data_IF_134932337979
#
_entry.id   IF_134932337979
#
_cell.length_a   1.000
_cell.length_b   1.000
_cell.length_c   1.000
_cell.angle_alpha   90.00
_cell.angle_beta   90.00
_cell.angle_gamma   90.00
#
_symmetry.space_group_name_H-M   'P 1'
#
loop_
_entity.id
_entity.type
_entity.pdbx_description
1 polymer ?
#
# COMPACT_ATOMS: atom_id res chain seq x y z
N UNK A 1 37.60 -0.36 -0.29
CA UNK A 1 36.51 -1.21 -0.30
C UNK A 1 35.26 -0.16 -0.76
N UNK A 2 34.58 -0.13 -1.89
CA UNK A 2 33.49 0.31 -2.08
C UNK A 2 32.55 -0.13 -0.95
N UNK A 3 31.45 0.65 -0.59
CA UNK A 3 30.44 0.28 0.01
C UNK A 3 29.50 -0.14 -1.00
N UNK A 4 28.41 -0.99 -1.00
CA UNK A 4 27.67 -2.08 -1.56
C UNK A 4 26.54 -1.13 -1.32
N UNK A 5 25.90 -0.68 -2.51
CA UNK A 5 24.68 -0.13 -2.78
C UNK A 5 23.32 -0.80 -2.73
N UNK A 6 21.98 -0.33 -2.64
CA UNK A 6 21.06 -1.31 -3.01
C UNK A 6 20.84 -0.31 -4.46
N UNK A 7 20.28 -1.47 -5.24
CA UNK A 7 20.07 -1.52 -7.08
C UNK A 7 19.41 -0.38 -6.87
N UNK A 8 19.11 0.47 -8.23
CA UNK A 8 18.13 1.59 -8.11
C UNK A 8 17.03 1.58 -8.91
N UNK A 9 16.35 1.60 -8.12
CA UNK A 9 14.39 1.18 -8.12
C UNK A 9 14.40 0.52 -6.69
N UNK A 10 14.97 0.53 -6.15
CA UNK A 10 14.99 -0.43 -4.87
C UNK A 10 15.65 -0.01 -3.50
N UNK A 11 14.57 -0.04 -2.61
CA UNK A 11 14.86 0.97 -1.88
C UNK A 11 14.37 0.44 -0.34
N UNK A 12 15.59 0.39 1.00
CA UNK A 12 15.17 -0.19 1.96
C UNK A 12 14.03 0.65 2.53
N UNK A 13 13.42 0.15 3.78
CA UNK A 13 12.49 1.03 4.33
C UNK A 13 13.11 0.84 5.94
N UNK A 14 13.25 1.76 6.41
CA UNK A 14 13.97 1.86 7.50
C UNK A 14 13.27 2.91 8.83
N UNK A 15 13.36 1.92 9.84
CA UNK A 15 12.92 3.26 11.17
C UNK A 15 13.56 4.74 11.04
N UNK A 16 13.10 5.33 10.78
CA UNK A 16 13.36 6.83 10.94
C UNK A 16 13.30 7.36 12.22
N UNK A 17 14.06 6.99 13.10
CA UNK A 17 14.52 7.42 14.49
C UNK A 17 15.40 9.01 14.47
N UNK A 18 15.42 10.19 16.04
CA UNK A 18 15.57 11.39 15.79
C UNK A 18 16.59 11.35 16.07
N UNK A 19 17.66 10.61 15.61
CA UNK A 19 18.73 10.90 15.73
C UNK A 19 19.80 10.63 14.53
N UNK A 20 19.17 10.47 13.04
CA UNK A 20 19.56 10.82 11.84
C UNK A 20 19.08 11.93 11.52
N UNK A 21 19.95 13.27 11.88
CA UNK A 21 20.09 14.61 11.21
C UNK A 21 20.70 14.90 10.06
N UNK A 22 20.00 13.47 9.20
CA UNK A 22 20.27 13.82 7.00
C UNK A 22 18.82 13.44 6.53
N UNK A 23 18.61 14.38 5.87
CA UNK A 23 17.31 13.78 5.21
C UNK A 23 17.59 12.68 4.53
N UNK A 24 17.35 11.37 5.71
CA UNK A 24 17.43 10.34 4.97
C UNK A 24 15.69 9.99 3.66
N UNK A 25 16.11 10.37 2.53
CA UNK A 25 14.99 10.44 1.45
C UNK A 25 14.43 8.34 1.73
N UNK A 26 14.26 8.22 2.94
CA UNK A 26 13.74 6.42 2.92
C UNK A 26 12.21 7.02 3.47
N UNK A 27 11.58 5.83 2.95
CA UNK A 27 10.29 5.90 3.80
C UNK A 27 10.21 5.27 5.13
N UNK A 28 9.60 5.78 6.20
CA UNK A 28 9.93 5.14 7.56
C UNK A 28 8.66 3.92 7.57
N UNK A 29 9.05 3.39 8.21
CA UNK A 29 8.68 2.03 8.60
C UNK A 29 7.15 2.04 9.41
N UNK A 30 6.96 3.00 10.06
CA UNK A 30 5.97 3.31 11.34
C UNK A 30 4.78 3.59 10.25
N UNK A 31 5.22 4.52 8.92
CA UNK A 31 4.07 4.90 8.39
C UNK A 31 3.68 3.77 7.83
N UNK A 32 4.47 2.72 6.98
CA UNK A 32 3.90 1.63 6.40
C UNK A 32 3.48 0.55 7.42
N UNK A 33 3.56 0.43 8.49
CA UNK A 33 2.83 -0.77 9.41
C UNK A 33 1.60 0.45 9.49
N UNK A 34 1.77 1.47 10.01
CA UNK A 34 -0.07 1.89 10.24
C UNK A 34 -1.02 2.03 8.94
N UNK A 35 -0.33 2.01 7.73
CA UNK A 35 -1.04 1.77 6.34
C UNK A 35 -1.31 0.24 6.70
N UNK A 36 -0.56 -0.78 6.11
CA UNK A 36 -1.09 -1.98 6.59
C UNK A 36 -2.09 -2.13 8.18
N UNK A 37 -1.89 -1.87 8.61
CA UNK A 37 -2.77 -1.88 9.86
C UNK A 37 -4.04 -1.53 10.27
N UNK A 38 -4.38 -0.14 9.31
CA UNK A 38 -5.47 0.44 8.81
C UNK A 38 -6.58 -0.53 8.06
N UNK A 39 -5.93 -1.28 7.17
CA UNK A 39 -6.17 -1.92 5.58
C UNK A 39 -6.91 -2.94 6.32
N UNK A 40 -6.13 -3.56 7.03
CA UNK A 40 -6.05 -4.96 7.37
C UNK A 40 -7.58 -4.72 9.00
N UNK A 41 -7.14 -3.45 9.15
CA UNK A 41 -9.02 -3.27 10.53
C UNK A 41 -10.16 -3.08 9.52
N UNK A 42 -10.17 -2.22 8.69
CA UNK A 42 -11.12 -1.69 7.89
C UNK A 42 -11.51 -3.07 6.17
N UNK A 43 -10.63 -3.83 6.28
CA UNK A 43 -11.22 -5.00 5.22
C UNK A 43 -11.66 -5.93 6.35
N UNK A 44 -10.79 -6.35 7.52
CA UNK A 44 -11.69 -6.69 8.61
C UNK A 44 -12.62 -7.02 8.63
N UNK A 45 -13.31 -5.43 9.14
CA UNK A 45 -14.66 -5.32 9.29
C UNK A 45 -15.80 -5.93 8.42
N UNK A 46 -15.25 -5.38 6.93
CA UNK A 46 -15.94 -6.62 5.69
C UNK A 46 -15.93 -7.53 5.52
N UNK A 47 -14.85 -8.34 6.29
CA UNK A 47 -14.77 -9.56 6.04
C UNK A 47 -13.84 -10.21 5.40
N UNK A 48 -13.33 -9.47 4.59
CA UNK A 48 -12.25 -10.22 3.44
C UNK A 48 -10.88 -10.79 4.24
N UNK A 49 -10.87 -11.40 3.45
CA UNK A 49 -9.11 -12.59 4.05
C UNK A 49 -8.19 -12.49 3.17
N UNK A 50 -7.47 -12.19 4.37
CA UNK A 50 -5.86 -12.34 3.97
C UNK A 50 -5.61 -13.15 2.74
N UNK A 51 -5.02 -13.07 1.09
CA UNK A 51 -4.19 -13.91 0.97
C UNK A 51 -2.95 -13.28 0.70
N UNK A 52 -2.29 -14.69 0.57
CA UNK A 52 -0.50 -14.75 0.44
C UNK A 52 -0.27 -15.37 -1.10
N UNK A 53 -0.15 -14.57 -1.82
CA UNK A 53 0.30 -15.77 -2.60
C UNK A 53 1.89 -15.29 -3.50
N UNK A 54 2.78 -16.51 -4.03
CA UNK A 54 4.29 -16.44 -4.37
C UNK A 54 4.87 -14.69 -4.56
N UNK A 55 5.86 -14.58 -4.56
CA UNK A 55 6.33 -13.31 -5.12
C UNK A 55 6.81 -13.76 -6.52
N UNK A 56 7.17 -14.93 -7.04
CA UNK A 56 7.30 -14.95 -8.40
C UNK A 56 6.71 -16.23 -9.02
N UNK A 57 6.04 -16.14 -9.99
CA UNK A 57 5.22 -16.67 -10.34
C UNK A 57 5.52 -17.70 -11.70
N UNK A 58 5.21 -18.69 -12.47
CA UNK A 58 5.16 -18.88 -14.04
C UNK A 58 4.98 -17.46 -14.97
N UNK A 59 6.05 -17.31 -15.79
CA UNK A 59 5.41 -16.58 -16.80
C UNK A 59 4.43 -16.23 -17.75
N UNK A 60 3.98 -17.42 -18.14
CA UNK A 60 2.69 -17.37 -19.19
C UNK A 60 1.52 -16.82 -17.72
N UNK A 61 1.32 -17.19 -16.61
CA UNK A 61 0.48 -16.13 -15.89
C UNK A 61 0.38 -14.95 -16.30
N UNK A 62 1.07 -14.50 -16.51
CA UNK A 62 0.52 -12.70 -16.53
C UNK A 62 1.18 -12.35 -18.14
N UNK A 63 2.10 -13.08 -19.01
CA UNK A 63 1.23 -13.38 -20.16
C UNK A 63 -0.19 -12.95 -20.77
N UNK A 64 -0.79 -14.12 -20.15
CA UNK A 64 -2.37 -14.51 -20.27
C UNK A 64 -3.48 -13.58 -20.07
N UNK A 65 -2.99 -13.29 -18.58
CA UNK A 65 -3.40 -12.11 -17.65
C UNK A 65 -3.67 -11.01 -17.72
N UNK A 66 -2.35 -10.41 -17.51
CA UNK A 66 -2.59 -9.00 -17.76
C UNK A 66 -2.34 -8.44 -19.56
N UNK A 67 -2.34 -9.18 -20.71
CA UNK A 67 -2.28 -9.22 -22.22
C UNK A 67 -0.96 -8.80 -22.71
N UNK A 68 -0.09 -9.73 -23.62
CA UNK A 68 0.88 -9.15 -24.39
C UNK A 68 0.74 -7.88 -25.23
N UNK A 69 -0.13 -7.63 -24.96
CA UNK A 69 0.02 -5.89 -25.91
C UNK A 69 0.67 -4.29 -24.66
N UNK A 70 0.34 -5.14 -23.57
CA UNK A 70 0.71 -3.93 -22.56
C UNK A 70 2.49 -3.49 -22.28
N UNK A 71 2.66 -2.31 -21.60
CA UNK A 71 3.71 -2.19 -21.15
C UNK A 71 4.46 -3.34 -20.20
N UNK A 72 3.49 -3.39 -19.44
CA UNK A 72 4.39 -4.69 -18.10
C UNK A 72 4.61 -5.39 -18.87
N UNK A 73 3.77 -6.30 -19.97
CA UNK A 73 4.42 -7.70 -20.21
C UNK A 73 5.69 -7.22 -21.19
N UNK A 74 5.38 -6.46 -22.38
CA UNK A 74 6.57 -6.15 -23.25
C UNK A 74 7.60 -5.57 -22.87
N UNK A 75 7.95 -4.75 -21.70
CA UNK A 75 8.85 -4.18 -21.29
C UNK A 75 9.38 -4.39 -19.78
N UNK A 76 8.40 -4.47 -19.03
CA UNK A 76 8.57 -4.21 -17.56
C UNK A 76 8.84 -5.27 -16.40
N UNK A 77 8.62 -7.08 -17.05
CA UNK A 77 8.47 -7.59 -16.10
C UNK A 77 10.35 -7.82 -16.09
N UNK A 78 10.48 -8.56 -14.94
CA UNK A 78 11.43 -9.18 -14.50
C UNK A 78 11.43 -10.78 -14.62
N UNK A 79 11.50 -11.03 -15.80
CA UNK A 79 12.05 -12.74 -15.95
C UNK A 79 13.20 -13.48 -15.80
N UNK A 80 13.04 -14.50 -15.38
CA UNK A 80 14.25 -15.56 -15.60
C UNK A 80 13.67 -16.57 -16.02
N UNK A 81 14.83 -17.68 -15.83
CA UNK A 81 14.67 -19.33 -15.89
C UNK A 81 15.43 -19.86 -14.83
N UNK A 82 14.39 -20.58 -13.86
CA UNK A 82 14.55 -21.01 -13.33
C UNK A 82 15.92 -22.46 -13.41
N UNK A 83 16.34 -22.81 -12.27
CA UNK A 83 16.84 -24.69 -12.55
C UNK A 83 16.71 -25.72 -13.35
N UNK A 84 15.49 -25.74 -13.54
CA UNK A 84 14.59 -26.97 -14.08
C UNK A 84 14.27 -26.17 -15.46
N UNK A 85 14.72 -24.81 -16.38
CA UNK A 85 14.28 -24.43 -17.62
C UNK A 85 12.65 -23.59 -17.38
N UNK A 86 12.53 -23.51 -16.28
CA UNK A 86 11.13 -22.98 -16.22
C UNK A 86 11.07 -21.32 -16.26
N UNK A 87 10.10 -21.16 -17.06
CA UNK A 87 10.08 -19.36 -16.99
C UNK A 87 9.52 -18.85 -15.81
N UNK A 88 10.07 -17.96 -15.00
CA UNK A 88 9.35 -17.28 -14.07
C UNK A 88 9.80 -15.59 -14.90
N UNK A 89 8.65 -15.33 -13.03
CA UNK A 89 8.76 -13.76 -13.08
C UNK A 89 8.06 -13.44 -11.97
N UNK A 90 9.70 -12.48 -11.56
CA UNK A 90 8.98 -11.62 -10.37
C UNK A 90 7.51 -10.56 -10.67
N UNK A 91 6.51 -11.19 -9.54
CA UNK A 91 4.78 -10.54 -10.27
C UNK A 91 4.62 -9.11 -10.28
N UNK A 92 4.80 -8.44 -10.99
CA UNK A 92 3.99 -7.14 -11.65
C UNK A 92 3.20 -6.70 -11.09
N UNK A 93 2.30 -7.25 -10.86
CA UNK A 93 0.82 -6.96 -9.77
C UNK A 93 0.57 -7.89 -8.79
N UNK A 94 -0.84 -7.71 -8.19
CA UNK A 94 -1.01 -9.17 -6.96
C UNK A 94 -2.54 -9.88 -7.86
N UNK A 95 -3.18 -9.04 -8.45
CA UNK A 95 -4.26 -9.97 -9.05
C UNK A 95 -4.56 -11.08 -9.73
N UNK A 96 -3.59 -11.20 -11.25
CA UNK A 96 -3.06 -12.57 -11.54
C UNK A 96 -2.90 -14.02 -10.41
N UNK A 97 -1.83 -13.65 -9.62
CA UNK A 97 -1.13 -14.49 -8.96
C UNK A 97 -2.99 -14.83 -7.63
N UNK A 98 -3.69 -13.50 -7.45
CA UNK A 98 -4.96 -14.05 -6.86
C UNK A 98 -5.82 -15.11 -7.82
N UNK A 99 -6.13 -14.98 -8.98
CA UNK A 99 -6.90 -15.67 -9.47
C UNK A 99 -6.43 -16.62 -10.19
N UNK A 100 -5.44 -16.48 -10.07
CA UNK A 100 -4.49 -18.20 -10.62
C UNK A 100 -4.62 -18.96 -9.17
N UNK A 101 -4.62 -18.49 -7.71
CA UNK A 101 -4.58 -19.28 -6.51
C UNK A 101 -6.11 -20.06 -6.55
N UNK A 102 -7.23 -18.75 -6.95
CA UNK A 102 -8.52 -18.86 -6.76
C UNK A 102 -8.72 -20.06 -7.67
N UNK A 103 -8.36 -20.25 -8.56
CA UNK A 103 -8.43 -21.43 -9.74
C UNK A 103 -7.72 -22.19 -9.35
N UNK A 104 -6.72 -22.33 -9.09
CA UNK A 104 -5.99 -23.90 -8.48
C UNK A 104 -6.31 -24.82 -7.29
N UNK A 105 -6.84 -23.79 -5.86
CA UNK A 105 -7.33 -24.39 -5.15
C UNK A 105 -9.06 -24.41 -5.15
N UNK A 106 -9.24 -24.65 -6.00
CA UNK A 106 -11.10 -24.42 -6.74
C UNK A 106 -11.98 -23.45 -5.72
N UNK A 107 -11.44 -22.43 -5.35
CA UNK A 107 -11.99 -21.55 -4.03
C UNK A 107 -13.57 -21.08 -4.59
N UNK A 108 -13.81 -21.03 -6.10
CA UNK A 108 -15.00 -21.36 -6.31
C UNK A 108 -16.04 -22.31 -6.02
N UNK A 109 -15.29 -23.50 -6.08
CA UNK A 109 -16.14 -24.82 -5.37
C UNK A 109 -16.71 -24.51 -3.96
N UNK A 110 -16.26 -24.10 -2.97
CA UNK A 110 -16.50 -23.44 -1.79
C UNK A 110 -17.99 -22.35 -1.95
N UNK A 111 -18.64 -22.05 -2.66
CA UNK A 111 -19.89 -21.41 -3.41
C UNK A 111 -19.46 -19.64 -2.73
N UNK A 112 -20.76 -19.32 -2.68
CA UNK A 112 -20.38 -17.33 -2.84
C UNK A 112 -19.84 -17.23 -3.49
N UNK A 113 -19.25 -15.52 -2.71
CA UNK A 113 -18.93 -14.65 -3.17
C UNK A 113 -17.16 -14.90 -2.75
N UNK A 114 -16.13 -14.57 -3.26
CA UNK A 114 -14.68 -14.53 -2.44
C UNK A 114 -14.08 -13.50 -2.20
N UNK A 115 -14.03 -12.59 -0.96
CA UNK A 115 -13.25 -11.72 -0.52
C UNK A 115 -12.50 -11.55 0.02
N UNK A 116 -11.75 -11.16 -0.55
CA UNK A 116 -9.82 -11.50 -0.67
C UNK A 116 -8.86 -10.10 -0.70
N UNK A 117 -7.82 -10.06 0.58
CA UNK A 117 -7.19 -8.98 0.08
C UNK A 117 -5.56 -9.60 0.41
N UNK A 118 -4.72 -8.62 0.21
CA UNK A 118 -3.62 -8.74 0.07
C UNK A 118 -2.52 -7.78 -0.04
N UNK A 119 -1.25 -7.75 1.00
CA UNK A 119 -0.10 -6.47 0.80
C UNK A 119 1.26 -7.95 0.42
N UNK A 120 2.26 -6.67 -0.14
CA UNK A 120 3.46 -7.37 -0.49
C UNK A 120 4.32 -6.52 -1.61
N UNK A 121 5.36 -6.94 -1.76
CA UNK A 121 6.28 -6.08 -2.96
C UNK A 121 5.45 -6.88 -4.62
N UNK A 122 5.69 -5.47 -5.45
CA UNK A 122 5.36 -5.96 -6.74
C UNK A 122 6.75 -5.34 -7.59
N UNK A 123 7.00 -5.93 -8.54
CA UNK A 123 8.13 -5.69 -9.26
C UNK A 123 7.56 -5.42 -10.69
N UNK A 124 8.74 -3.86 -11.08
CA UNK A 124 8.23 -3.46 -12.45
C UNK A 124 9.67 -3.03 -13.30
N UNK A 125 10.33 -3.02 -14.03
CA UNK A 125 11.42 -2.40 -14.47
C UNK A 125 10.97 -1.15 -15.13
N UNK A 126 10.87 -0.08 -14.41
CA UNK A 126 10.36 1.38 -14.71
C UNK A 126 11.08 2.11 -14.52
N UNK A 127 11.51 3.39 -15.20
CA UNK A 127 12.54 4.51 -14.81
C UNK A 127 11.99 4.95 -13.37
N UNK A 128 12.85 4.64 -12.32
CA UNK A 128 12.87 5.01 -11.19
C UNK A 128 12.87 6.61 -10.75
N UNK A 129 11.08 7.13 -10.13
CA UNK A 129 11.12 8.40 -10.05
C UNK A 129 10.59 8.28 -8.44
N UNK A 130 9.94 9.40 -7.91
CA UNK A 130 9.13 9.79 -6.88
C UNK A 130 8.28 8.92 -6.70
N UNK A 131 7.78 7.91 -5.79
CA UNK A 131 6.52 7.02 -5.47
C UNK A 131 6.30 6.02 -6.55
N UNK A 132 8.21 5.77 -7.44
CA UNK A 132 7.42 4.86 -8.44
C UNK A 132 9.21 4.21 -8.42
N UNK A 133 9.10 3.13 -8.24
CA UNK A 133 10.13 2.24 -7.78
C UNK A 133 10.50 0.61 -8.70
N UNK A 134 10.81 0.10 -8.82
CA UNK A 134 11.47 -1.55 -9.56
C UNK A 134 10.94 -2.18 -8.67
N UNK A 135 10.68 -2.11 -7.43
CA UNK A 135 10.24 -2.92 -6.32
C UNK A 135 9.54 -1.98 -5.98
N UNK A 136 7.98 -2.23 -5.53
CA UNK A 136 7.34 -1.60 -4.46
C UNK A 136 6.27 -2.19 -4.36
N UNK A 137 5.14 -1.85 -3.51
CA UNK A 137 4.27 -2.20 -2.79
C UNK A 137 3.08 -2.53 -2.68
N UNK A 138 2.15 -2.85 -2.59
CA UNK A 138 0.89 -2.67 -2.53
C UNK A 138 -0.44 -3.75 -2.11
N UNK A 139 -1.23 -2.97 -1.17
CA UNK A 139 -2.03 -3.60 -0.55
C UNK A 139 -3.19 -3.44 -1.98
N UNK A 140 -3.85 -4.78 -2.19
CA UNK A 140 -5.11 -4.98 -2.78
C UNK A 140 -6.29 -5.67 -2.80
N UNK A 141 -7.53 -5.71 -2.96
CA UNK A 141 -8.52 -6.23 -2.63
C UNK A 141 -9.05 -6.95 -4.05
N UNK A 142 -9.47 -8.28 -4.14
CA UNK A 142 -10.17 -8.99 -4.86
C UNK A 142 -11.75 -9.64 -4.58
N UNK A 143 -12.85 -9.42 -5.19
CA UNK A 143 -13.98 -10.02 -5.09
C UNK A 143 -14.40 -10.87 -6.34
N UNK A 144 -14.60 -12.17 -6.07
CA UNK A 144 -14.76 -12.98 -7.19
C UNK A 144 -15.70 -13.81 -6.85
N UNK A 145 -16.80 -13.70 -7.81
CA UNK A 145 -18.20 -14.36 -8.00
C UNK A 145 -19.09 -13.44 -7.82
N UNK A 146 -19.05 -12.58 -7.78
CA UNK A 146 -20.11 -11.25 -8.03
C UNK A 146 -20.43 -10.60 -9.34
N UNK A 147 -21.95 -10.59 -9.95
CA UNK A 147 -22.04 -9.82 -11.06
C UNK A 147 -22.59 -8.61 -11.00
N UNK A 148 -22.99 -8.20 -9.72
CA UNK A 148 -23.75 -7.72 -8.79
C UNK A 148 -23.31 -6.50 -8.54
N UNK A 149 -23.81 -4.66 -9.31
CA UNK A 149 -22.75 -3.90 -9.25
C UNK A 149 -22.63 -3.61 -7.71
N UNK A 150 -23.15 -3.82 -6.70
CA UNK A 150 -23.15 -3.54 -5.47
C UNK A 150 -21.27 -3.79 -4.69
N UNK A 151 -20.74 -4.94 -5.82
CA UNK A 151 -19.70 -5.55 -5.56
C UNK A 151 -18.60 -4.50 -6.17
N UNK A 152 -18.73 -3.62 -7.18
CA UNK A 152 -18.25 -2.61 -7.54
C UNK A 152 -17.46 -1.28 -6.69
N UNK A 153 -19.23 -1.47 -5.97
CA UNK A 153 -19.56 -0.37 -4.91
C UNK A 153 -18.72 -0.34 -3.48
N UNK A 154 -18.94 -1.56 -3.24
CA UNK A 154 -18.30 -1.80 -1.68
C UNK A 154 -16.78 -1.81 -1.88
N UNK A 155 -15.95 -2.56 -3.32
CA UNK A 155 -14.36 -2.50 -2.77
C UNK A 155 -14.42 -0.99 -3.27
N UNK A 156 -15.00 0.09 -4.02
CA UNK A 156 -14.75 1.71 -3.71
C UNK A 156 -14.92 2.30 -2.73
N UNK A 157 -15.95 2.05 -1.88
CA UNK A 157 -15.90 2.04 -0.85
C UNK A 157 -14.94 2.21 0.28
N UNK A 158 -14.74 0.77 0.13
CA UNK A 158 -13.62 0.35 1.46
C UNK A 158 -12.10 0.64 1.07
N UNK A 159 -11.84 1.47 -0.59
CA UNK A 159 -10.58 2.07 -0.97
C UNK A 159 -10.63 3.86 -0.10
N UNK A 160 -11.62 4.29 -0.46
CA UNK A 160 -12.46 5.77 0.29
C UNK A 160 -12.02 5.52 1.85
N UNK A 161 -12.33 4.18 2.48
CA UNK A 161 -12.71 4.68 3.98
C UNK A 161 -11.06 4.57 4.52
N UNK A 162 -10.32 3.50 4.08
CA UNK A 162 -8.92 3.33 4.23
C UNK A 162 -8.20 4.46 3.70
N UNK A 163 -8.58 5.19 2.90
CA UNK A 163 -7.95 7.07 2.84
C UNK A 163 -8.47 7.95 3.48
N UNK A 164 -9.45 7.74 3.74
CA UNK A 164 -9.67 8.47 4.67
C UNK A 164 -9.43 8.49 6.32
N UNK A 165 -9.34 7.59 6.64
CA UNK A 165 -8.89 6.73 8.27
C UNK A 165 -7.37 6.80 7.98
N UNK A 166 -6.47 7.30 7.17
CA UNK A 166 -5.62 7.60 6.97
C UNK A 166 -5.09 9.39 7.04
N UNK A 167 -6.19 10.22 6.96
CA UNK A 167 -6.49 11.56 7.01
C UNK A 167 -6.13 12.48 5.90
N UNK A 168 -6.29 11.10 4.63
CA UNK A 168 -5.95 12.18 3.35
C UNK A 168 -7.28 12.80 2.99
N UNK A 169 -7.15 13.70 2.22
CA UNK A 169 -8.42 15.01 2.34
C UNK A 169 -8.51 15.17 0.59
N UNK A 170 -7.42 15.66 0.14
CA UNK A 170 -7.04 16.06 -1.21
C UNK A 170 -7.38 14.98 -2.34
N UNK A 171 -7.93 14.12 -2.62
CA UNK A 171 -8.41 12.73 -3.54
C UNK A 171 -9.46 13.51 -4.37
N UNK A 172 -9.02 13.35 -5.56
CA UNK A 172 -10.17 13.28 -6.64
C UNK A 172 -10.28 11.88 -6.95
N UNK A 173 -11.75 11.64 -7.15
CA UNK A 173 -12.20 10.20 -7.66
C UNK A 173 -12.58 10.10 -8.71
N UNK A 174 -12.10 9.58 -10.33
CA UNK A 174 -11.96 9.59 -11.50
C UNK A 174 -12.88 8.16 -11.65
N UNK A 175 -13.57 8.02 -12.33
CA UNK A 175 -15.06 7.02 -12.69
C UNK A 175 -15.62 7.01 -14.16
N UNK A 176 -15.23 5.37 -14.74
CA UNK A 176 -15.54 5.43 -16.21
C UNK A 176 -15.74 3.68 -16.15
N UNK A 177 -16.74 3.43 -17.40
CA UNK A 177 -17.01 2.51 -17.24
C UNK A 177 -16.40 1.69 -19.22
N UNK A 178 -15.74 0.49 -19.31
CA UNK A 178 -15.00 0.39 -20.31
C UNK A 178 -16.00 -0.51 -21.13
N UNK A 179 -17.30 -1.15 -20.52
CA UNK A 179 -18.60 -2.33 -20.96
C UNK A 179 -18.16 -3.22 -21.01
N UNK A 180 -17.94 -3.86 -21.78
CA UNK A 180 -18.29 -5.57 -22.15
C UNK A 180 -17.52 -5.77 -23.50
N UNK A 181 -17.20 -7.22 -23.75
CA UNK A 181 -15.96 -6.96 -25.09
C UNK A 181 -16.80 -6.57 -26.20
N UNK A 182 -17.70 -6.59 -26.42
CA UNK A 182 -18.90 -5.85 -27.62
C UNK A 182 -18.78 -4.82 -27.63
N UNK A 183 -18.73 -3.70 -26.35
CA UNK A 183 -19.08 -2.61 -26.07
C UNK A 183 -17.51 -2.13 -26.56
N UNK A 184 -16.58 -2.70 -26.09
CA UNK A 184 -15.12 -2.14 -26.03
C UNK A 184 -14.71 -2.65 -27.77
N UNK A 185 -15.58 -3.53 -28.53
CA UNK A 185 -14.89 -3.79 -30.14
C UNK A 185 -15.89 -2.62 -31.01
N UNK A 186 -16.56 -2.35 -30.78
CA UNK A 186 -17.76 -1.21 -31.51
C UNK A 186 -17.05 0.13 -31.38
N UNK A 187 -16.48 0.37 -29.43
CA UNK A 187 -15.64 1.79 -29.60
C UNK A 187 -14.23 1.71 -30.03
N UNK A 188 -13.54 1.08 -30.22
CA UNK A 188 -12.51 0.06 -30.80
C UNK A 188 -12.38 1.00 -32.11
N UNK A 189 -13.59 0.19 -32.94
CA UNK A 189 -13.56 0.76 -34.41
C UNK A 189 -14.24 2.31 -34.25
N UNK A 190 -15.21 2.43 -33.54
CA UNK A 190 -15.11 4.29 -33.43
C UNK A 190 -13.65 4.74 -33.35
N UNK A 191 -13.00 4.35 -32.45
CA UNK A 191 -12.10 5.51 -31.87
C UNK A 191 -10.47 5.62 -33.16
N UNK A 192 -10.30 3.99 -33.66
CA UNK A 192 -9.27 3.64 -35.15
C UNK A 192 -9.58 4.69 -35.89
N UNK A 193 -11.48 4.28 -36.68
CA UNK A 193 -11.54 5.41 -37.61
C UNK A 193 -11.60 7.16 -37.24
N UNK A 194 -12.11 7.37 -35.74
CA UNK A 194 -11.56 9.01 -35.87
C UNK A 194 -10.24 9.31 -35.56
N UNK A 195 -8.76 8.23 -35.10
CA UNK A 195 -7.56 8.77 -34.84
C UNK A 195 -6.45 8.99 -36.34
N UNK A 196 -7.13 7.30 -36.99
CA UNK A 196 -6.42 7.08 -38.30
C UNK A 196 -6.27 8.67 -39.08
N UNK A 197 -6.92 9.68 -39.38
CA UNK A 197 -6.94 11.11 -40.01
C UNK A 197 -5.58 11.99 -39.52
N UNK A 198 -5.36 11.75 -37.75
CA UNK A 198 -3.88 12.18 -37.20
C UNK A 198 -3.16 11.19 -36.73
N UNK A 199 -2.94 10.35 -37.55
CA UNK A 199 -2.04 9.11 -37.35
C UNK A 199 -0.42 9.87 -37.60
N UNK A 200 -0.35 10.84 -38.73
CA UNK A 200 1.23 11.34 -38.65
C UNK A 200 1.41 12.56 -37.35
N UNK A 201 0.43 12.87 -36.84
CA UNK A 201 0.38 14.06 -35.65
C UNK A 201 0.34 13.18 -34.24
N UNK A 202 0.40 12.35 -34.18
CA UNK A 202 0.38 11.23 -32.59
C UNK A 202 1.51 10.95 -32.43
N UNK A 203 2.01 10.98 -31.29
CA UNK A 203 3.59 10.37 -30.73
C UNK A 203 4.22 9.09 -31.76
N UNK A 204 5.02 8.66 -31.00
CA UNK A 204 5.70 7.22 -31.82
C UNK A 204 4.86 6.12 -30.58
N UNK A 205 4.85 5.99 -29.96
CA UNK A 205 4.35 5.02 -28.84
C UNK A 205 2.76 4.98 -29.38
N UNK A 206 1.93 6.32 -29.49
CA UNK A 206 0.62 5.99 -29.56
C UNK A 206 0.17 5.80 -31.19
N UNK A 207 1.65 5.79 -32.33
CA UNK A 207 1.34 5.34 -33.70
C UNK A 207 1.17 3.70 -33.58
N UNK A 208 2.41 3.24 -32.16
CA UNK A 208 2.34 1.94 -32.59
C UNK A 208 0.92 1.10 -31.87
N UNK A 209 0.48 2.07 -30.93
CA UNK A 209 -0.81 1.56 -29.55
C UNK A 209 -2.00 1.80 -31.51
N UNK A 210 -2.14 2.46 -31.95
CA UNK A 210 -2.71 2.52 -32.94
C UNK A 210 -3.50 1.36 -33.80
N UNK A 211 -2.62 0.34 -34.03
CA UNK A 211 -2.88 -0.59 -34.57
C UNK A 211 -3.05 -1.88 -33.17
N UNK A 212 -1.89 -2.23 -32.31
CA UNK A 212 -2.13 -3.04 -31.14
C UNK A 212 -3.57 -2.75 -29.68
N UNK A 213 -3.44 -1.49 -29.41
CA UNK A 213 -4.10 -1.51 -28.67
C UNK A 213 -4.28 0.60 -28.26
N UNK A 214 -5.73 0.73 -29.12
CA UNK A 214 -6.05 2.07 -29.41
C UNK A 214 -6.60 2.26 -28.33
N UNK A 215 -7.04 2.22 -27.36
CA UNK A 215 -8.05 2.11 -26.11
C UNK A 215 -6.46 2.89 -25.49
N UNK A 216 -5.64 2.43 -25.20
CA UNK A 216 -4.14 3.22 -24.74
C UNK A 216 -3.27 4.50 -25.33
N UNK A 217 -4.03 4.81 -25.78
CA UNK A 217 -3.89 6.24 -26.90
C UNK A 217 -3.97 7.39 -26.19
N UNK A 218 -5.58 6.85 -25.62
CA UNK A 218 -6.53 8.52 -24.57
C UNK A 218 -5.92 8.43 -23.25
N UNK A 219 -5.17 7.28 -22.95
CA UNK A 219 -3.43 7.94 -21.48
C UNK A 219 -2.50 8.38 -21.83
N UNK A 220 -2.46 8.57 -23.19
CA UNK A 220 -0.76 9.67 -23.33
C UNK A 220 -0.52 10.61 -23.07
N UNK A 221 1.12 11.08 -22.76
CA UNK A 221 1.15 12.13 -21.96
C UNK A 221 1.82 12.75 -22.90
N UNK A 222 1.58 12.74 -24.05
CA UNK A 222 1.73 13.74 -24.86
C UNK A 222 0.97 14.83 -25.62
N UNK A 223 1.55 15.88 -25.30
CA UNK A 223 0.56 17.43 -25.06
C UNK A 223 -0.12 17.49 -26.65
N UNK A 224 0.70 16.64 -27.48
CA UNK A 224 -0.89 16.91 -28.48
C UNK A 224 -1.20 15.75 -29.07
N UNK A 225 -0.69 14.35 -28.85
CA UNK A 225 -1.66 13.57 -28.73
C UNK A 225 -2.91 13.95 -27.50
N UNK A 226 -2.77 14.20 -26.49
CA UNK A 226 -3.73 14.69 -25.44
C UNK A 226 -4.72 15.87 -26.43
N UNK A 227 -4.08 16.73 -27.29
CA UNK A 227 -5.07 17.13 -27.56
C UNK A 227 -6.33 16.92 -28.48
N UNK A 228 -5.72 15.58 -29.41
CA UNK A 228 -5.66 14.90 -30.30
C UNK A 228 -7.57 13.59 -29.70
N UNK A 229 -6.75 13.52 -28.67
CA UNK A 229 -7.76 12.36 -27.85
C UNK A 229 -8.75 13.27 -27.36
N UNK A 230 -8.78 14.42 -26.66
CA UNK A 230 -9.52 15.52 -26.36
C UNK A 230 -11.34 15.56 -26.82
N UNK A 231 -11.14 15.32 -28.09
CA UNK A 231 -12.40 15.51 -29.27
C UNK A 231 -12.76 13.93 -29.61
N UNK A 232 -12.12 12.90 -29.16
CA UNK A 232 -12.23 11.70 -29.54
C UNK A 232 -13.87 11.17 -28.84
N UNK A 233 -14.49 10.00 -29.58
CA UNK A 233 -15.74 10.17 -29.44
C UNK A 233 -15.76 8.81 -27.73
N UNK A 234 -16.64 9.50 -27.21
CA UNK A 234 -16.65 8.79 -25.52
C UNK A 234 -17.10 7.34 -25.67
N UNK A 235 -16.52 6.51 -25.04
CA UNK A 235 -16.79 4.82 -24.75
C UNK A 235 -18.18 4.78 -24.16
N UNK A 236 -18.47 5.93 -23.17
CA UNK A 236 -20.01 5.86 -22.49
C UNK A 236 -21.31 6.10 -23.41
N UNK A 237 -20.69 6.52 -24.65
CA UNK A 237 -21.80 6.18 -25.80
C UNK A 237 -21.76 5.19 -26.35
N UNK A 238 -21.47 4.20 -26.30
CA UNK A 238 -21.07 2.93 -26.93
C UNK A 238 -21.57 1.84 -26.12
N UNK A 239 -21.51 2.25 -24.67
CA UNK A 239 -22.17 0.98 -23.69
C UNK A 239 -23.55 0.47 -24.43
N UNK A 240 -24.06 -1.06 -24.06
CA UNK A 240 -25.04 -1.70 -24.96
C UNK A 240 -26.20 -1.62 -23.32
N UNK A 241 -27.24 -1.96 -23.55
CA UNK A 241 -28.25 -1.61 -22.46
C UNK A 241 -27.90 -2.66 -21.17
N UNK A 242 -27.33 -3.34 -21.14
CA UNK A 242 -27.09 -4.52 -20.16
C UNK A 242 -25.60 -3.44 -19.55
N UNK A 243 -24.70 -2.81 -19.64
CA UNK A 243 -22.95 -2.02 -19.42
C UNK A 243 -23.15 -1.31 -19.43
N UNK A 244 -24.75 -0.69 -19.40
CA UNK A 244 -25.07 0.81 -19.30
C UNK A 244 -26.43 0.81 -17.83
N UNK A 245 -26.99 -0.25 -18.18
CA UNK A 245 -27.79 -0.43 -16.35
C UNK A 245 -26.81 -0.95 -15.63
N UNK A 246 -26.08 -1.82 -15.46
CA UNK A 246 -24.69 -1.91 -14.04
C UNK A 246 -24.09 -0.36 -14.27
N UNK A 247 -24.12 0.13 -14.65
CA UNK A 247 -23.14 1.53 -14.85
C UNK A 247 -23.90 2.25 -13.97
N UNK A 248 -25.06 2.88 -14.35
CA UNK A 248 -26.31 3.22 -13.83
C UNK A 248 -26.78 2.76 -12.52
N UNK A 249 -26.40 1.51 -12.31
CA UNK A 249 -26.59 1.06 -10.88
C UNK A 249 -25.12 1.82 -10.07
N UNK A 250 -24.22 1.74 -10.30
CA UNK A 250 -22.69 1.85 -9.73
C UNK A 250 -22.96 3.32 -9.15
N UNK A 251 -23.40 3.96 -10.23
CA UNK A 251 -23.52 5.91 -10.09
C UNK A 251 -24.97 5.90 -9.22
N UNK A 252 -25.67 5.60 -9.13
CA UNK A 252 -26.53 5.91 -8.17
C UNK A 252 -26.20 4.98 -6.43
N UNK A 253 -25.53 4.20 -6.23
CA UNK A 253 -25.43 3.52 -4.95
C UNK A 253 -24.31 4.11 -4.63
N UNK A 254 -23.37 4.65 -5.21
CA UNK A 254 -22.06 5.77 -4.90
C UNK A 254 -22.74 7.16 -4.36
N UNK A 255 -23.72 7.66 -5.25
CA UNK A 255 -24.69 8.89 -4.79
C UNK A 255 -25.33 8.75 -3.57
N UNK A 256 -25.69 7.40 -3.26
CA UNK A 256 -26.56 7.11 -1.94
C UNK A 256 -25.17 6.32 -0.83
N UNK A 257 -24.04 5.98 -1.06
CA UNK A 257 -23.25 6.67 0.32
C UNK A 257 -22.80 7.77 0.10
N UNK A 258 -22.95 9.04 -0.86
CA UNK A 258 -22.15 10.21 -0.35
C UNK A 258 -20.58 10.29 -1.40
N UNK A 259 -20.59 9.05 -1.84
CA UNK A 259 -19.32 9.14 -2.17
C UNK A 259 -19.33 10.49 -3.85
N UNK A 260 -18.63 11.03 -3.91
CA UNK A 260 -18.07 12.22 -4.40
C UNK A 260 -16.95 11.46 -5.71
N UNK A 261 -17.53 11.33 -7.11
CA UNK A 261 -16.79 11.31 -7.89
C UNK A 261 -16.63 12.18 -9.38
N UNK A 262 -15.82 12.05 -10.56
CA UNK A 262 -15.64 12.86 -11.40
C UNK A 262 -15.49 11.84 -12.60
N UNK A 263 -16.68 11.74 -13.84
CA UNK A 263 -16.97 10.80 -14.73
C UNK A 263 -16.04 11.49 -15.67
N UNK A 264 -14.79 10.43 -16.27
CA UNK A 264 -13.65 10.51 -16.83
C UNK A 264 -13.44 9.35 -17.83
N UNK A 265 -14.31 10.13 -19.31
CA UNK A 265 -14.44 8.78 -20.43
C UNK A 265 -12.88 8.45 -21.00
N UNK A 266 -12.24 8.90 -20.64
CA UNK A 266 -10.87 8.87 -21.15
C UNK A 266 -10.39 7.65 -20.07
N UNK A 267 -10.60 7.88 -18.73
CA UNK A 267 -10.46 6.74 -18.12
C UNK A 267 -9.80 5.49 -18.65
N UNK A 268 -9.04 4.94 -18.92
CA UNK A 268 -8.60 3.30 -19.32
C UNK A 268 -7.09 3.03 -18.30
N UNK A 269 -7.34 1.66 -18.23
CA UNK A 269 -6.26 1.13 -17.46
C UNK A 269 -5.27 0.27 -17.78
N UNK A 270 -3.60 0.17 -17.19
CA UNK A 270 -2.73 -0.10 -17.79
C UNK A 270 -2.94 -1.83 -18.12
N UNK A 271 -3.55 -2.34 -17.66
CA UNK A 271 -3.90 -4.11 -17.76
C UNK A 271 -5.43 -4.13 -19.05
N UNK A 272 -5.12 -5.03 -20.17
CA UNK A 272 -6.14 -5.28 -20.87
C UNK A 272 -7.02 -6.05 -19.88
N UNK A 273 -7.33 -6.52 -18.97
CA UNK A 273 -8.41 -7.67 -18.36
C UNK A 273 -9.49 -7.20 -18.17
N UNK A 274 -9.56 -5.48 -17.64
CA UNK A 274 -10.65 -4.97 -17.38
C UNK A 274 -11.77 -4.95 -18.35
N UNK A 275 -12.95 -4.84 -17.83
CA UNK A 275 -14.42 -4.57 -18.35
C UNK A 275 -15.47 -4.09 -17.23
N UNK A 276 -16.18 -3.33 -17.70
CA UNK A 276 -17.23 -2.20 -16.70
C UNK A 276 -16.62 -1.22 -15.97
N UNK A 277 -16.78 -1.14 -14.93
CA UNK A 277 -16.04 -0.73 -14.02
C UNK A 277 -15.21 0.09 -14.34
N UNK A 278 -14.28 0.97 -14.12
CA UNK A 278 -12.79 1.35 -14.42
C UNK A 278 -12.98 2.79 -13.22
N UNK A 279 -11.94 2.43 -12.35
CA UNK A 279 -11.98 3.92 -11.30
C UNK A 279 -10.26 3.66 -10.95
N UNK A 280 -9.59 5.43 -10.25
CA UNK A 280 -8.61 5.87 -10.13
C UNK A 280 -9.05 6.73 -8.85
N UNK A 281 -7.85 6.40 -8.04
CA UNK A 281 -8.12 7.70 -6.95
C UNK A 281 -6.84 8.93 -6.90
N UNK A 282 -6.75 9.66 -7.07
CA UNK A 282 -5.52 10.69 -7.25
C UNK A 282 -5.58 11.43 -6.34
N UNK A 283 -4.64 12.14 -6.18
CA UNK A 283 -3.90 12.78 -5.45
C UNK A 283 -3.54 14.54 -6.21
N UNK A 284 -3.70 15.32 -6.00
CA UNK A 284 -2.82 16.45 -6.32
C UNK A 284 -1.37 16.91 -5.72
N UNK A 285 -1.71 16.62 -4.10
CA UNK A 285 -0.52 16.43 -3.55
C UNK A 285 1.13 15.88 -3.97
N UNK A 286 0.73 14.90 -5.20
CA UNK A 286 1.95 13.76 -6.01
C UNK A 286 2.29 14.13 -7.54
N UNK A 287 1.79 15.32 -7.59
CA UNK A 287 2.28 15.77 -9.33
C UNK A 287 1.81 14.75 -10.22
N UNK A 288 2.85 14.71 -11.39
CA UNK A 288 2.52 13.74 -12.44
C UNK A 288 2.53 12.58 -11.85
N UNK A 289 2.65 11.76 -10.86
CA UNK A 289 2.26 10.73 -10.15
C UNK A 289 1.39 10.81 -9.36
N UNK A 290 0.08 11.02 -9.73
CA UNK A 290 -1.12 11.35 -8.99
C UNK A 290 -1.89 10.21 -8.32
N UNK A 291 -1.94 9.26 -9.27
CA UNK A 291 -2.80 7.73 -8.40
C UNK A 291 -2.26 7.36 -7.49
N UNK A 292 -3.23 6.89 -6.42
CA UNK A 292 -2.82 6.32 -5.35
C UNK A 292 -3.27 5.55 -5.20
N UNK A 293 -4.24 4.94 -5.66
CA UNK A 293 -5.11 3.86 -6.05
C UNK A 293 -6.07 3.31 -7.15
N UNK A 294 -6.21 2.61 -7.94
CA UNK A 294 -6.80 1.92 -8.99
C UNK A 294 -7.03 0.30 -9.33
N UNK A 295 -8.44 0.51 -9.98
CA UNK A 295 -9.07 -0.51 -9.83
C UNK A 295 -10.10 -0.85 -10.74
N UNK A 296 -10.98 -1.74 -10.85
CA UNK A 296 -12.31 -1.92 -11.93
C UNK A 296 -12.57 -3.39 -11.97
N UNK A 297 -13.61 -4.10 -12.99
CA UNK A 297 -14.29 -5.25 -12.61
C UNK A 297 -13.56 -5.48 -14.01
N UNK A 298 -13.43 -7.11 -13.56
CA UNK A 298 -12.38 -7.97 -14.33
C UNK A 298 -13.02 -8.80 -15.10
N UNK A 299 -14.12 -9.25 -15.29
CA UNK A 299 -15.22 -10.88 -15.58
C UNK A 299 -14.38 -11.63 -15.92
N UNK A 300 -13.69 -11.45 -17.45
CA UNK A 300 -13.22 -12.45 -17.95
C UNK A 300 -11.66 -13.28 -17.89
N UNK A 301 -11.03 -12.31 -16.55
CA UNK A 301 -9.79 -13.12 -16.14
C UNK A 301 -9.79 -14.57 -15.35
N UNK A 302 -10.34 -15.14 -14.68
CA UNK A 302 -10.41 -16.06 -13.77
C UNK A 302 -10.86 -17.04 -15.30
N UNK A 303 -11.44 -16.88 -16.24
CA UNK A 303 -11.65 -18.05 -17.41
C UNK A 303 -10.41 -18.00 -18.50
N UNK A 304 -9.95 -16.94 -18.66
CA UNK A 304 -8.47 -16.59 -19.04
C UNK A 304 -7.77 -17.56 -18.62
N UNK A 305 -7.28 -17.81 -17.27
CA UNK A 305 -6.77 -18.45 -16.42
C UNK A 305 -7.16 -19.96 -16.24
N UNK A 306 -7.93 -20.16 -17.01
CA UNK A 306 -8.38 -21.76 -16.79
C UNK A 306 -9.60 -22.14 -15.88
N UNK A 307 -10.40 -21.15 -15.15
CA UNK A 307 -11.03 -21.66 -14.11
C UNK A 307 -12.31 -21.30 -15.25
N UNK A 308 -13.68 -21.37 -14.11
CA UNK A 308 -15.15 -21.25 -14.62
C UNK A 308 -15.15 -19.29 -14.73
N UNK A 309 -16.08 -19.33 -16.15
CA UNK A 309 -16.64 -17.95 -16.23
C UNK A 309 -16.97 -17.11 -14.70
N UNK A 310 -16.19 -16.45 -13.73
CA UNK A 310 -16.64 -15.72 -13.07
C UNK A 310 -16.10 -14.31 -12.91
N UNK A 311 -17.32 -13.32 -12.37
CA UNK A 311 -17.50 -11.93 -12.01
C UNK A 311 -16.68 -11.51 -11.23
N UNK A 312 -15.54 -10.96 -11.33
CA UNK A 312 -14.26 -10.27 -10.50
C UNK A 312 -14.61 -8.55 -10.66
N UNK A 313 -14.24 -8.21 -9.28
CA UNK A 313 -14.08 -6.64 -9.11
C UNK A 313 -12.54 -6.76 -8.13
N UNK A 314 -11.69 -5.56 -8.06
CA UNK A 314 -10.58 -5.25 -7.20
C UNK A 314 -10.29 -4.22 -7.29
N UNK A 315 -9.26 -3.59 -6.50
CA UNK A 315 -7.95 -2.25 -6.80
C UNK A 315 -6.57 -2.44 -5.76
N UNK A 316 -5.92 -1.85 -6.18
CA UNK A 316 -4.62 -1.79 -5.64
C UNK A 316 -4.03 -0.51 -5.43
N UNK A 317 -3.95 -0.54 -4.18
CA UNK A 317 -3.21 1.18 -3.60
C UNK A 317 -1.78 0.70 -3.26
N UNK A 318 -1.07 1.08 -3.94
CA UNK A 318 1.23 1.71 -4.08
C UNK A 318 1.31 2.17 -2.59
N UNK A 319 2.21 1.65 -1.69
CA UNK A 319 2.08 1.53 -1.00
C UNK A 319 2.80 3.16 -0.66
N UNK A 320 4.72 2.87 -1.55
CA UNK A 320 5.33 3.79 -2.07
C UNK A 320 4.42 5.28 -1.69
N UNK A 321 3.62 5.63 -2.91
CA UNK A 321 2.89 6.47 -3.20
C UNK A 321 2.22 7.20 -1.87
N UNK A 322 1.48 6.67 -0.80
CA UNK A 322 0.79 6.57 0.08
C UNK A 322 1.13 6.79 1.06
N UNK A 323 2.53 6.54 1.50
CA UNK A 323 3.55 6.79 2.92
C UNK A 323 3.96 8.17 2.03
N UNK A 324 4.40 8.86 1.10
CA UNK A 324 5.19 9.52 0.56
C UNK A 324 3.80 11.26 1.14
N UNK A 325 2.56 11.09 0.62
CA UNK A 325 1.72 11.81 1.32
C UNK A 325 1.46 11.31 2.99
N UNK A 326 1.23 10.43 3.45
CA UNK A 326 1.69 10.49 5.24
C UNK A 326 2.40 11.32 5.89
N UNK A 327 3.73 10.70 4.94
CA UNK A 327 4.95 11.75 5.31
C UNK A 327 4.51 13.41 5.43
N UNK A 328 3.91 13.79 4.39
CA UNK A 328 3.82 14.85 4.42
C UNK A 328 3.53 16.24 5.26
N UNK A 329 2.00 15.24 5.79
CA UNK A 329 1.32 15.54 6.51
C UNK A 329 1.50 15.08 7.89
N UNK A 330 2.46 14.35 8.19
CA UNK A 330 2.74 14.10 9.98
C UNK A 330 4.23 14.60 9.82
N UNK A 331 4.33 15.85 10.24
CA UNK A 331 5.69 16.16 10.81
C UNK A 331 6.16 15.54 11.88
N UNK A 332 6.46 14.34 12.32
CA UNK A 332 7.60 14.33 13.18
C UNK A 332 6.98 13.54 14.14
N UNK A 333 6.25 12.40 14.41
CA UNK A 333 5.70 11.46 15.12
C UNK A 333 6.90 10.27 14.82
N UNK A 334 8.10 10.06 15.53
CA UNK A 334 8.87 8.45 15.27
C UNK A 334 7.68 7.99 16.75
N UNK A 335 7.82 6.71 16.86
CA UNK A 335 7.58 5.92 17.47
C UNK A 335 8.89 5.27 18.77
N UNK A 336 8.41 6.24 19.88
CA UNK A 336 9.42 6.53 21.11
C UNK A 336 8.77 5.22 22.28
N UNK A 337 10.21 4.52 22.55
CA UNK A 337 9.93 3.92 23.92
C UNK A 337 8.92 4.34 24.92
N UNK A 338 7.93 3.90 26.00
CA UNK A 338 8.04 4.09 26.95
C UNK A 338 8.45 4.70 28.06
N UNK A 339 9.68 3.85 27.93
CA UNK A 339 11.09 4.34 29.34
C UNK A 339 12.00 3.67 28.40
N UNK A 340 13.08 4.42 28.52
CA UNK A 340 14.49 4.32 28.66
C UNK A 340 14.94 4.14 29.82
N UNK A 341 16.00 2.53 29.92
CA UNK A 341 16.58 2.22 31.28
C UNK A 341 17.89 2.34 31.06
N UNK A 342 18.71 2.70 31.76
CA UNK A 342 19.91 3.11 32.09
C UNK A 342 20.52 2.69 33.44
N UNK A 343 21.82 1.74 33.20
CA UNK A 343 22.27 0.83 34.27
C UNK A 343 23.91 1.10 34.30
N UNK A 344 24.65 0.81 35.06
CA UNK A 344 26.00 1.04 35.40
C UNK A 344 26.51 -0.16 36.71
N UNK A 345 27.71 -1.08 36.14
CA UNK A 345 27.67 -1.51 36.90
C UNK A 345 27.55 -2.93 36.94
N UNK A 346 28.17 -4.26 37.33
CA UNK A 346 27.94 -5.67 37.00
C UNK A 346 26.61 -6.25 37.79
N UNK A 347 26.47 -6.09 38.67
CA UNK A 347 25.10 -5.84 39.57
C UNK A 347 23.45 -5.74 38.63
N UNK A 348 23.83 -4.09 38.74
CA UNK A 348 23.21 -3.37 38.43
C UNK A 348 23.07 -3.41 36.69
N UNK A 349 23.74 -3.39 35.67
CA UNK A 349 22.94 -4.22 34.77
C UNK A 349 22.30 -5.43 34.48
N UNK A 350 22.97 -6.73 35.63
CA UNK A 350 21.89 -7.97 35.34
C UNK A 350 20.18 -7.31 36.20
N UNK A 351 20.31 -6.74 36.86
CA UNK A 351 19.31 -6.33 37.33
C UNK A 351 18.67 -5.53 36.73
N UNK A 352 18.48 -4.62 35.90
CA UNK A 352 18.71 -3.72 34.72
C UNK A 352 17.96 -4.65 33.52
N UNK A 353 18.93 -5.84 33.25
CA UNK A 353 18.27 -6.13 32.28
C UNK A 353 16.77 -7.76 32.84
N UNK A 354 16.76 -8.12 33.74
CA UNK A 354 15.29 -8.88 34.94
C UNK A 354 14.51 -8.09 34.49
N UNK A 355 14.53 -6.43 35.03
CA UNK A 355 13.68 -5.04 35.46
C UNK A 355 12.89 -5.07 34.13
N UNK A 356 13.63 -4.83 32.90
CA UNK A 356 13.75 -4.34 31.19
C UNK A 356 12.62 -5.63 30.70
N UNK A 357 12.70 -6.78 31.20
CA UNK A 357 12.00 -8.13 30.96
C UNK A 357 10.95 -8.13 31.18
N UNK A 358 10.78 -8.12 32.85
CA UNK A 358 9.46 -7.87 33.64
C UNK A 358 8.61 -6.67 33.34
N UNK A 359 9.11 -5.83 33.06
CA UNK A 359 8.32 -4.61 32.35
C UNK A 359 7.43 -5.15 31.40
N UNK A 360 7.97 -5.41 30.20
CA UNK A 360 8.39 -6.05 28.49
C UNK A 360 6.90 -6.99 28.64
N UNK A 361 7.16 -7.70 29.99
CA UNK A 361 6.06 -8.71 29.56
C UNK A 361 4.34 -8.12 30.65
N UNK A 362 4.70 -6.84 31.70
CA UNK A 362 3.37 -6.15 31.37
C UNK A 362 2.90 -5.22 30.21
N UNK A 363 3.68 -5.34 28.73
CA UNK A 363 3.02 -4.59 27.94
C UNK A 363 3.74 -3.40 27.62
N UNK A 364 5.05 -2.73 28.40
CA UNK A 364 5.64 -2.01 28.65
C UNK A 364 6.34 -1.75 27.66
N UNK A 365 6.88 -1.19 26.61
CA UNK A 365 7.92 -1.02 26.07
C UNK A 365 9.48 -0.09 26.14
N UNK A 366 10.25 -0.70 26.37
CA UNK A 366 11.36 -0.53 26.81
C UNK A 366 12.63 -0.92 26.32
N UNK A 367 13.55 0.59 26.21
CA UNK A 367 14.81 0.40 25.60
C UNK A 367 15.30 0.10 26.50
N UNK A 368 16.61 -0.52 26.66
CA UNK A 368 17.76 -0.98 27.82
C UNK A 368 19.00 -0.07 27.03
N UNK A 369 19.94 0.47 27.75
CA UNK A 369 21.17 0.92 27.20
C UNK A 369 22.09 0.02 27.58
N UNK A 370 22.37 -0.51 26.04
CA UNK A 370 23.61 -1.82 26.00
C UNK A 370 25.12 -1.50 25.59
N UNK A 371 24.96 -0.32 26.05
CA UNK A 371 26.22 0.47 25.85
C UNK A 371 27.71 0.19 26.67
N UNK A 372 27.05 -0.31 27.80
CA UNK A 372 28.19 -0.33 29.03
C UNK A 372 28.91 1.63 29.08
N UNK A 373 28.08 2.12 28.42
CA UNK A 373 29.00 3.82 28.42
C UNK A 373 28.72 4.30 29.92
N UNK A 374 29.28 5.14 30.41
CA UNK A 374 29.38 5.97 31.27
C UNK A 374 27.63 6.78 31.24
N UNK A 375 27.06 6.85 32.56
CA UNK A 375 25.39 7.35 33.34
C UNK A 375 25.31 8.46 32.13
N UNK A 376 26.56 9.72 31.93
CA UNK A 376 26.28 10.85 31.35
C UNK A 376 26.36 10.90 29.68
N UNK A 377 26.40 9.78 29.23
CA UNK A 377 26.23 9.23 27.75
C UNK A 377 24.88 8.59 27.55
N UNK A 378 24.47 7.49 28.65
CA UNK A 378 23.28 7.12 28.61
C UNK A 378 22.07 8.11 28.92
N UNK A 379 22.34 8.79 29.53
CA UNK A 379 21.38 10.05 29.96
C UNK A 379 20.91 11.02 28.33
N UNK A 380 22.26 11.53 27.73
CA UNK A 380 21.99 12.01 26.44
C UNK A 380 21.17 11.05 25.28
N UNK A 381 21.32 9.85 25.58
CA UNK A 381 20.23 8.56 24.51
C UNK A 381 19.12 9.02 25.46
N UNK A 382 18.58 8.76 26.66
CA UNK A 382 17.52 8.83 27.21
C UNK A 382 16.71 10.06 26.91
N UNK A 383 17.22 11.05 26.97
CA UNK A 383 16.58 12.44 26.53
C UNK A 383 16.53 12.29 25.37
N UNK A 384 16.98 11.53 23.96
CA UNK A 384 16.98 11.89 22.99
C UNK A 384 15.75 11.01 22.63
N UNK A 385 15.52 9.85 23.07
CA UNK A 385 14.80 8.60 22.83
C UNK A 385 13.15 8.90 22.20
N UNK A 386 13.34 10.03 23.07
CA UNK A 386 11.76 10.52 23.17
C UNK A 386 10.67 9.52 24.21
N UNK A 387 11.67 8.99 24.80
CA UNK A 387 11.01 8.11 25.95
C UNK A 387 10.21 9.15 27.15
N UNK A 388 9.22 8.44 27.59
CA UNK A 388 8.34 9.25 28.55
C UNK A 388 9.00 9.52 29.80
N UNK A 389 9.89 8.28 30.12
CA UNK A 389 10.59 8.65 31.32
C UNK A 389 12.15 7.92 31.15
N UNK A 390 12.77 7.78 32.39
CA UNK A 390 14.17 7.06 31.66
C UNK A 390 13.94 6.33 34.00
N UNK A 391 14.81 4.70 33.42
CA UNK A 391 14.65 3.98 34.84
C UNK A 391 16.26 4.09 35.13
N UNK A 392 16.72 4.52 36.05
CA UNK A 392 18.07 4.40 36.47
C UNK A 392 18.42 3.23 37.56
N UNK A 393 19.39 2.30 37.15
CA UNK A 393 19.48 1.71 37.96
C UNK A 393 21.04 1.01 38.36
N UNK A 394 21.68 1.67 39.00
CA UNK A 394 23.08 1.84 39.71
C UNK A 394 23.21 1.00 40.68
N UNK A 395 24.41 0.35 41.26
CA UNK A 395 24.91 -0.88 42.60
C UNK A 395 24.19 -0.74 43.31
N UNK A 396 23.53 0.53 44.09
CA UNK A 396 22.70 0.74 45.34
C UNK A 396 21.42 0.51 44.79
N UNK A 397 21.03 0.74 43.51
CA UNK A 397 19.94 0.26 43.74
C UNK A 397 19.63 -1.00 43.37
N UNK A 398 20.41 -1.58 42.67
CA UNK A 398 20.15 -3.04 42.37
C UNK A 398 20.61 -4.02 43.92
N UNK A 399 21.31 -3.62 44.83
CA UNK A 399 21.10 -3.81 46.01
C UNK A 399 20.08 -3.95 46.70
N UNK A 400 19.83 -2.49 46.88
CA UNK A 400 18.32 -2.22 48.01
C UNK A 400 17.00 -2.65 46.61
N UNK A 401 17.22 -3.38 46.10
CA UNK A 401 15.83 -3.64 44.82
C UNK A 401 15.01 -2.60 44.73
N UNK A 402 15.53 -1.43 44.51
CA UNK A 402 14.78 0.26 44.70
C UNK A 402 15.08 0.33 42.44
N UNK A 403 14.47 1.42 42.24
CA UNK A 403 14.78 2.31 40.82
C UNK A 403 14.38 3.54 40.96
N UNK A 404 15.14 4.50 40.11
CA UNK A 404 14.77 5.93 40.32
C UNK A 404 14.25 6.05 38.62
N UNK A 405 13.00 6.84 38.66
CA UNK A 405 12.61 7.04 37.61
C UNK A 405 12.14 8.63 37.41
N UNK A 406 12.84 8.85 36.05
CA UNK A 406 13.18 10.24 35.73
C UNK A 406 12.12 10.28 34.61
N UNK A 407 11.36 11.70 34.86
CA UNK A 407 10.40 11.78 34.08
C UNK A 407 11.26 12.63 32.92
N UNK A 408 11.28 12.49 31.91
CA UNK A 408 12.16 13.10 30.93
C UNK A 408 11.01 14.31 30.63
N UNK A 409 10.15 14.39 30.45
CA UNK A 409 9.43 16.25 30.00
C UNK A 409 9.33 16.90 31.08
N UNK A 410 9.38 16.35 32.49
CA UNK A 410 9.00 17.86 33.45
C UNK A 410 10.77 17.41 34.41
N UNK A 411 11.18 16.84 34.04
CA UNK A 411 12.59 16.59 34.91
C UNK A 411 12.37 16.20 36.27
N UNK A 412 11.62 15.54 37.26
CA UNK A 412 11.22 14.82 38.46
C UNK A 412 11.59 13.75 38.36
N UNK A 413 12.33 13.84 39.88
CA UNK A 413 12.65 12.23 39.75
C UNK A 413 12.23 11.89 41.28
N UNK A 414 11.85 10.53 41.10
CA UNK A 414 10.87 9.73 42.19
C UNK A 414 11.99 8.18 41.96
N UNK A 415 11.99 7.53 43.81
CA UNK A 415 12.70 6.36 44.20
C UNK A 415 11.26 5.40 44.23
N UNK A 416 11.49 4.35 43.75
CA UNK A 416 10.95 3.50 44.08
C UNK A 416 11.06 2.00 44.26
N UNK A 417 10.40 0.95 45.01
CA UNK A 417 10.97 -0.61 44.91
C UNK A 417 10.28 -1.09 43.29
N UNK A 418 11.56 -1.60 42.97
CA UNK A 418 10.86 -2.41 41.37
C UNK A 418 9.76 -3.35 42.14
N UNK A 419 9.58 -4.26 43.31
CA UNK A 419 8.10 -5.13 43.39
C UNK A 419 7.41 -4.06 43.04
N UNK A 420 7.27 -2.53 43.75
CA UNK A 420 6.00 -1.63 43.89
C UNK A 420 5.74 -0.86 42.46
N UNK A 421 6.80 -1.23 41.82
CA UNK A 421 6.60 -0.46 40.28
C UNK A 421 6.13 -1.90 39.51
N UNK A 422 6.62 -3.31 39.79
CA UNK A 422 5.53 -4.44 38.92
C UNK A 422 4.54 -4.58 39.19
N UNK A 423 4.00 -4.57 40.66
CA UNK A 423 2.71 -4.50 41.19
C UNK A 423 1.90 -4.01 40.63
N UNK A 424 2.33 -2.04 40.08
CA UNK A 424 1.39 -1.68 39.90
C UNK A 424 1.61 -1.17 38.38
N UNK A 425 2.17 -1.81 37.66
CA UNK A 425 2.54 -1.68 36.23
C UNK A 425 1.66 -1.23 34.98
N UNK A 426 0.23 -1.72 35.54
CA UNK A 426 -0.54 -0.70 34.97
C UNK A 426 -1.13 0.79 34.85
N UNK A 427 -1.17 1.05 36.30
CA UNK A 427 -1.20 2.58 37.05
C UNK A 427 -0.09 3.10 36.29
N UNK A 428 1.37 2.62 36.06
CA UNK A 428 2.39 3.44 35.65
C UNK A 428 2.26 3.30 34.24
N UNK A 429 1.61 2.28 33.86
CA UNK A 429 1.62 2.34 31.89
C UNK A 429 0.68 3.98 31.37
N UNK A 430 -0.36 3.94 32.38
CA UNK A 430 -1.27 4.85 32.26
C UNK A 430 -0.23 6.19 32.72
N UNK A 431 0.43 6.52 33.90
CA UNK A 431 0.87 7.75 33.59
C UNK A 431 1.74 7.99 32.04
N UNK A 432 2.52 7.21 32.11
CA UNK A 432 3.35 7.22 30.92
C UNK A 432 3.03 7.43 29.33
N UNK A 433 1.64 7.06 29.32
CA UNK A 433 0.40 7.47 28.25
C UNK A 433 -0.06 8.69 28.80
N UNK A 434 -0.19 9.00 29.66
CA UNK A 434 -0.19 10.67 29.81
C UNK A 434 0.34 11.85 29.61
N UNK A 435 1.38 11.12 29.82
CA UNK A 435 3.10 12.12 29.68
C UNK A 435 2.98 11.80 27.96
N UNK A 436 2.70 11.17 27.65
CA UNK A 436 2.78 11.26 26.08
C UNK A 436 1.85 11.97 24.98
N UNK A 437 0.86 12.33 25.84
CA UNK A 437 -0.61 12.90 25.64
C UNK A 437 -0.37 14.63 25.01
N UNK A 438 0.78 14.94 26.16
CA UNK A 438 1.09 16.10 26.01
C UNK A 438 2.23 16.50 25.34
N UNK A 439 2.75 15.92 24.88
CA UNK A 439 3.70 15.80 23.72
C UNK A 439 2.95 15.96 21.89
#
# INVERSE_FOLDING_TARGET
>A
MESIQSLPGTEDILPKTQFVGQDLKVADIHTWQRVEATAREILGRAAYREIRTPTFEATSLFERGIGEATDVVGKEMYSFKDKGDRGCTLRPEGTAGVVRAYVQHSLYAQGGVQRLWYTGPMFRYERPQKGRQRQFHQVGVEVLGSADPRADVEVIALATDILQALGLKNLTFYLNSVGDRGDRSRYREALVAYLTPYAADLDEDSRDRLTRNPLRILDSKDEKTQAITQAAPSILDYLGPDSKRHFDQVLTQLNALGIVYELNPRLVRGLDYYTHTAFEIQSSDLGAQATVCGGGRYDGLVEELGGPATPAVGWAIGLERLTLLLEALEQGKATAPDIYLVSRGEQAEANALQLAQKLRHRGIAVELDLSGAAFGKQFKRADRSGAAACLIVGDDEAAQGTVQIKWLTSGDQTSLSQAALLSDADGFSQQLQSVRAWR
#
